data_IF_105646065534
#
_entry.id   IF_105646065534
#
_cell.length_a   1.000
_cell.length_b   1.000
_cell.length_c   1.000
_cell.angle_alpha   90.00
_cell.angle_beta   90.00
_cell.angle_gamma   90.00
#
_symmetry.space_group_name_H-M   'P 1'
#
loop_
_entity.id
_entity.type
_entity.pdbx_description
1 polymer ?
#
# COMPACT_ATOMS: atom_id res chain seq x y z
N UNK A 1 21.27 -27.01 51.41
CA UNK A 1 20.20 -27.95 50.88
C UNK A 1 18.77 -26.51 51.58
N UNK A 2 19.60 -25.80 52.54
CA UNK A 2 18.53 -24.82 52.80
C UNK A 2 18.11 -23.79 52.25
N UNK A 3 19.31 -23.49 51.19
CA UNK A 3 19.48 -22.22 49.92
C UNK A 3 18.79 -22.40 49.27
N UNK A 4 18.56 -23.96 49.20
CA UNK A 4 17.75 -24.20 47.29
C UNK A 4 16.24 -23.88 47.58
N UNK A 5 15.74 -24.67 48.97
CA UNK A 5 14.41 -24.10 49.53
C UNK A 5 13.95 -22.86 49.55
N UNK A 6 14.77 -22.06 50.24
CA UNK A 6 14.16 -20.65 50.23
C UNK A 6 13.93 -19.72 48.94
N UNK A 7 15.30 -20.28 47.82
CA UNK A 7 14.96 -19.85 46.56
C UNK A 7 13.83 -20.01 45.62
N UNK A 8 13.49 -21.36 45.95
CA UNK A 8 12.04 -21.60 45.31
C UNK A 8 11.10 -21.75 45.80
N UNK A 9 10.77 -20.81 47.20
CA UNK A 9 9.92 -20.48 47.68
C UNK A 9 9.99 -18.81 46.96
N UNK A 10 10.77 -17.94 46.69
CA UNK A 10 10.74 -16.82 46.35
C UNK A 10 10.75 -16.76 45.18
N UNK A 11 10.68 -17.44 44.42
CA UNK A 11 10.23 -17.78 42.91
C UNK A 11 9.19 -18.44 42.34
N UNK A 12 8.11 -18.82 43.63
CA UNK A 12 6.82 -18.94 43.16
C UNK A 12 6.41 -18.16 43.91
N UNK A 13 6.68 -17.20 44.87
CA UNK A 13 6.30 -15.99 45.08
C UNK A 13 5.87 -14.78 44.00
N UNK A 14 7.09 -14.72 43.27
CA UNK A 14 7.51 -13.91 41.89
C UNK A 14 6.44 -14.08 40.96
N UNK A 15 5.83 -15.83 40.56
CA UNK A 15 4.93 -15.91 39.62
C UNK A 15 3.82 -15.04 40.48
N UNK A 16 3.32 -13.94 39.85
CA UNK A 16 1.66 -13.05 39.48
C UNK A 16 0.91 -13.87 39.34
N UNK A 17 -0.16 -14.19 39.81
CA UNK A 17 -1.39 -15.27 40.32
C UNK A 17 -1.81 -14.45 38.50
N UNK A 18 -2.11 -15.47 37.68
CA UNK A 18 -2.37 -15.32 36.48
C UNK A 18 -4.61 -15.28 36.94
N UNK A 19 -4.40 -13.42 36.55
CA UNK A 19 -6.32 -13.09 36.49
C UNK A 19 -6.89 -14.32 36.14
N UNK A 20 -7.50 -14.58 35.64
CA UNK A 20 -8.28 -15.33 34.82
C UNK A 20 -8.94 -13.85 33.96
N UNK A 21 -9.11 -14.78 32.59
CA UNK A 21 -9.52 -13.41 31.67
C UNK A 21 -10.64 -13.12 31.47
N UNK A 22 -10.77 -12.90 31.66
CA UNK A 22 -12.63 -11.97 31.55
C UNK A 22 -13.72 -12.71 30.40
N UNK A 23 -13.00 -12.58 29.06
CA UNK A 23 -13.25 -12.94 27.81
C UNK A 23 -13.17 -15.15 27.43
N UNK A 24 -13.09 -15.39 28.58
CA UNK A 24 -13.01 -16.63 27.80
C UNK A 24 -14.51 -17.88 27.50
N UNK A 25 -14.45 -18.47 26.73
CA UNK A 25 -15.31 -18.90 26.66
C UNK A 25 -16.16 -19.57 27.82
N UNK A 26 -17.15 -20.19 28.05
CA UNK A 26 -17.73 -20.65 28.75
C UNK A 26 -17.02 -22.37 29.46
N UNK A 27 -17.17 -23.05 28.27
CA UNK A 27 -15.97 -24.22 28.29
C UNK A 27 -14.45 -24.14 29.10
N UNK A 28 -14.19 -23.02 28.94
CA UNK A 28 -12.63 -22.68 29.44
C UNK A 28 -12.69 -22.22 31.45
N UNK A 29 -13.70 -22.87 31.59
CA UNK A 29 -13.82 -22.57 32.93
C UNK A 29 -11.88 -23.29 34.24
N UNK A 30 -11.42 -22.44 34.61
CA UNK A 30 -10.31 -22.39 35.35
C UNK A 30 -10.71 -23.52 36.55
N UNK A 31 -12.05 -23.75 36.98
CA UNK A 31 -12.19 -24.92 37.44
C UNK A 31 -12.23 -26.20 37.04
N UNK A 32 -12.23 -26.22 35.48
CA UNK A 32 -12.31 -27.57 34.56
C UNK A 32 -11.34 -27.81 34.17
N UNK A 33 -9.71 -27.03 33.93
CA UNK A 33 -8.44 -27.33 33.73
C UNK A 33 -7.84 -28.49 34.88
N UNK A 34 -7.49 -29.73 35.29
CA UNK A 34 -6.98 -30.40 36.00
C UNK A 34 -5.72 -29.41 36.39
N UNK A 35 -4.83 -29.02 35.65
CA UNK A 35 -3.42 -28.49 35.82
C UNK A 35 -3.47 -26.92 36.12
N UNK A 36 -4.63 -26.15 35.88
CA UNK A 36 -4.55 -24.96 36.92
C UNK A 36 -4.60 -24.75 38.36
N UNK A 37 -3.23 -24.11 38.22
CA UNK A 37 -2.84 -24.29 39.92
C UNK A 37 -1.89 -25.25 40.41
N UNK A 38 -1.56 -26.26 39.65
CA UNK A 38 -0.22 -27.55 39.35
C UNK A 38 0.90 -26.42 39.29
N UNK A 39 1.81 -26.73 40.82
CA UNK A 39 3.15 -26.36 41.42
C UNK A 39 4.42 -26.38 39.97
N UNK A 40 4.16 -27.47 38.90
CA UNK A 40 5.15 -27.91 38.09
C UNK A 40 5.01 -26.54 37.23
N UNK A 41 3.50 -26.58 36.83
CA UNK A 41 3.41 -25.82 35.52
C UNK A 41 3.35 -24.24 36.11
N UNK A 42 3.34 -23.59 37.10
CA UNK A 42 3.86 -22.56 37.63
C UNK A 42 5.82 -22.72 37.54
N UNK A 43 5.86 -23.65 38.16
CA UNK A 43 7.64 -23.58 38.33
C UNK A 43 8.04 -23.28 36.78
N UNK A 44 7.30 -24.25 35.92
CA UNK A 44 7.78 -23.83 34.27
C UNK A 44 7.81 -22.44 33.65
N UNK A 45 7.12 -21.89 34.11
CA UNK A 45 6.27 -20.41 33.74
C UNK A 45 7.48 -19.58 34.64
N UNK A 46 8.17 -19.62 35.80
CA UNK A 46 8.91 -18.87 36.34
C UNK A 46 9.92 -19.16 35.89
N UNK A 47 10.17 -20.41 35.55
CA UNK A 47 11.69 -20.78 34.89
C UNK A 47 12.28 -20.62 33.72
N UNK A 48 11.01 -20.91 32.96
CA UNK A 48 11.10 -20.43 31.18
C UNK A 48 11.92 -19.17 31.01
N UNK A 49 11.58 -18.05 31.78
CA UNK A 49 12.00 -16.83 31.62
C UNK A 49 13.70 -16.68 31.57
N UNK A 50 14.45 -17.88 32.85
CA UNK A 50 15.55 -18.03 32.93
C UNK A 50 16.53 -18.60 32.29
N UNK A 51 15.41 -19.82 31.58
CA UNK A 51 15.85 -20.95 31.03
C UNK A 51 16.68 -20.76 29.44
N UNK A 52 17.71 -21.33 29.32
CA UNK A 52 18.35 -21.27 27.86
C UNK A 52 18.07 -22.01 26.80
N UNK A 53 16.63 -22.77 27.09
CA UNK A 53 16.40 -23.78 25.79
C UNK A 53 14.85 -22.85 25.65
N UNK A 54 14.76 -21.45 26.34
CA UNK A 54 13.26 -20.76 26.00
C UNK A 54 13.75 -20.06 24.52
N UNK A 55 12.89 -19.44 23.86
CA UNK A 55 13.64 -18.56 22.39
C UNK A 55 11.76 -17.85 22.46
N UNK A 56 12.43 -16.50 21.58
CA UNK A 56 11.40 -15.49 21.42
C UNK A 56 10.63 -16.09 20.22
N UNK A 57 9.66 -15.84 20.40
CA UNK A 57 8.58 -16.62 19.18
C UNK A 57 7.20 -15.45 18.60
N UNK A 58 7.15 -15.11 17.69
CA UNK A 58 5.92 -14.76 17.12
C UNK A 58 4.78 -15.81 16.65
N UNK A 59 3.50 -15.47 17.16
CA UNK A 59 2.49 -16.34 16.84
C UNK A 59 1.26 -15.81 16.47
N UNK A 60 0.53 -16.38 15.73
CA UNK A 60 -0.36 -16.71 15.30
C UNK A 60 -1.82 -17.04 16.05
N UNK A 61 -3.07 -17.08 15.64
CA UNK A 61 -4.34 -17.86 16.68
C UNK A 61 -4.19 -17.84 17.95
N UNK A 62 -3.52 -16.92 18.43
CA UNK A 62 -3.13 -16.97 20.52
C UNK A 62 -4.96 -15.96 20.60
N UNK A 63 -5.56 -15.24 19.53
CA UNK A 63 -6.88 -14.33 20.19
C UNK A 63 -8.09 -15.16 20.06
N UNK A 64 -9.16 -14.82 21.23
CA UNK A 64 -10.28 -16.00 21.08
C UNK A 64 -11.35 -15.60 20.15
N UNK A 65 -10.91 -14.20 19.86
CA UNK A 65 -11.84 -13.80 18.64
C UNK A 65 -11.06 -14.43 17.21
N UNK A 66 -11.81 -14.96 16.66
CA UNK A 66 -11.85 -15.62 15.35
C UNK A 66 -11.03 -14.95 13.94
N UNK A 67 -11.63 -12.85 14.23
CA UNK A 67 -11.74 -12.18 13.44
C UNK A 67 -9.77 -11.79 13.35
N UNK A 68 -9.24 -12.22 14.95
CA UNK A 68 -8.08 -12.02 14.96
C UNK A 68 -6.81 -13.05 14.77
N UNK A 69 -7.72 -13.77 14.54
CA UNK A 69 -6.85 -15.22 14.28
C UNK A 69 -5.35 -15.16 13.57
N UNK A 70 -5.57 -14.34 12.53
CA UNK A 70 -3.85 -13.88 11.83
C UNK A 70 -3.34 -12.60 12.42
N UNK A 71 -3.54 -11.98 13.77
CA UNK A 71 -2.65 -11.21 14.37
C UNK A 71 -1.66 -11.66 15.03
N UNK A 72 -0.48 -11.50 14.96
CA UNK A 72 0.93 -11.74 16.02
C UNK A 72 0.87 -11.12 17.06
N UNK A 73 1.01 -12.39 18.09
CA UNK A 73 1.69 -11.62 19.35
C UNK A 73 3.20 -12.45 19.83
N UNK A 74 3.72 -11.40 20.31
CA UNK A 74 5.34 -12.14 21.18
C UNK A 74 5.24 -12.94 22.13
N UNK A 75 5.81 -14.32 21.90
CA UNK A 75 5.52 -15.09 23.21
C UNK A 75 6.73 -15.89 23.53
N UNK A 76 7.21 -16.42 24.58
CA UNK A 76 8.01 -17.08 24.86
C UNK A 76 8.28 -18.56 24.56
N UNK A 77 8.68 -19.61 24.21
CA UNK A 77 8.26 -20.60 23.85
C UNK A 77 9.71 -21.46 24.14
N UNK A 78 9.26 -22.98 24.42
CA UNK A 78 10.40 -24.15 24.69
C UNK A 78 10.19 -24.76 23.28
N UNK A 79 11.37 -25.22 22.06
CA UNK A 79 11.14 -25.72 21.57
C UNK A 79 11.76 -27.14 21.68
N UNK A 80 10.78 -28.37 21.55
CA UNK A 80 11.57 -29.54 21.56
C UNK A 80 11.45 -30.83 20.32
N UNK A 81 12.09 -31.66 20.44
CA UNK A 81 12.58 -32.29 19.16
C UNK A 81 10.56 -33.06 18.79
N UNK A 82 9.84 -33.52 18.52
CA UNK A 82 8.29 -34.33 18.18
C UNK A 82 9.09 -35.37 18.14
N UNK A 83 8.92 -36.04 19.48
CA UNK A 83 9.10 -37.55 19.54
C UNK A 83 8.06 -38.22 19.16
N UNK A 84 8.22 -39.46 18.10
CA UNK A 84 7.64 -40.17 17.49
C UNK A 84 7.54 -41.68 18.95
N UNK A 85 6.35 -41.94 19.34
CA UNK A 85 6.22 -43.31 20.26
C UNK A 85 6.49 -44.39 19.07
N UNK A 86 7.21 -45.20 18.87
CA UNK A 86 7.27 -46.26 17.77
C UNK A 86 8.64 -45.60 17.02
N UNK A 87 8.99 -46.93 15.79
CA UNK A 87 9.69 -46.70 14.83
C UNK A 87 10.09 -45.44 13.76
N UNK A 88 10.73 -44.46 14.14
CA UNK A 88 10.50 -42.88 13.59
C UNK A 88 11.27 -42.90 12.59
N UNK A 89 11.75 -43.46 11.54
CA UNK A 89 12.71 -42.95 10.27
C UNK A 89 12.02 -41.49 9.52
N UNK A 90 10.70 -41.59 9.40
CA UNK A 90 10.25 -41.59 8.81
C UNK A 90 10.19 -39.38 8.71
N UNK A 91 10.54 -39.21 9.94
CA UNK A 91 10.58 -37.51 9.86
C UNK A 91 11.37 -37.30 10.23
N UNK A 92 11.80 -36.01 9.37
CA UNK A 92 13.41 -35.30 9.68
C UNK A 92 13.54 -34.88 10.83
N UNK A 93 13.86 -34.65 11.98
CA UNK A 93 13.75 -34.38 13.15
C UNK A 93 14.12 -32.85 13.34
N UNK A 94 14.92 -32.12 12.11
CA UNK A 94 14.85 -30.66 12.09
C UNK A 94 13.59 -30.16 11.71
N UNK A 95 12.50 -30.80 10.73
CA UNK A 95 10.92 -30.39 10.33
C UNK A 95 10.11 -30.52 10.95
N UNK A 96 9.87 -30.93 12.27
CA UNK A 96 8.88 -31.30 13.50
C UNK A 96 9.75 -31.09 15.04
N UNK A 97 8.82 -30.11 15.46
CA UNK A 97 9.10 -29.97 16.66
C UNK A 97 7.91 -29.76 17.77
N UNK A 98 8.18 -29.52 18.35
CA UNK A 98 6.82 -29.89 19.59
C UNK A 98 7.22 -28.33 20.43
N UNK A 99 6.03 -27.29 19.74
CA UNK A 99 6.02 -26.26 21.20
C UNK A 99 5.40 -25.73 22.05
N UNK A 100 6.08 -25.70 23.41
CA UNK A 100 5.58 -25.30 24.52
C UNK A 100 5.52 -23.92 24.96
N UNK A 101 4.53 -23.43 25.39
CA UNK A 101 4.23 -21.98 26.25
C UNK A 101 4.37 -21.86 27.27
N UNK A 102 5.39 -20.84 27.50
CA UNK A 102 5.55 -20.31 28.89
C UNK A 102 4.73 -19.61 29.65
N UNK A 103 3.71 -19.08 28.73
CA UNK A 103 2.18 -18.11 29.47
C UNK A 103 1.29 -19.17 29.21
N UNK A 104 0.82 -19.62 30.79
CA UNK A 104 0.04 -20.72 30.94
C UNK A 104 -1.53 -20.47 30.58
N UNK A 105 -1.88 -18.85 30.21
CA UNK A 105 -3.06 -18.86 29.45
C UNK A 105 -3.18 -19.26 28.26
N UNK A 106 -1.63 -19.71 27.50
CA UNK A 106 -2.24 -20.10 26.22
C UNK A 106 -2.30 -22.21 26.58
N UNK A 107 -3.35 -22.44 26.57
CA UNK A 107 -3.56 -23.70 26.42
C UNK A 107 -3.27 -24.27 25.39
N UNK A 108 -3.52 -24.00 24.24
CA UNK A 108 -3.17 -24.96 22.97
C UNK A 108 -3.39 -24.16 21.87
N UNK A 109 -2.74 -23.75 21.13
CA UNK A 109 -2.42 -23.37 19.94
C UNK A 109 -3.14 -23.98 18.69
N UNK A 110 -4.09 -23.43 17.90
CA UNK A 110 -5.25 -24.02 16.97
C UNK A 110 -4.39 -24.38 16.21
N UNK A 111 -4.95 -25.71 15.09
CA UNK A 111 -4.12 -25.95 14.03
C UNK A 111 -4.19 -24.67 12.59
N UNK A 112 -3.20 -24.48 11.67
CA UNK A 112 -3.08 -23.67 10.96
C UNK A 112 -2.62 -22.65 11.51
N UNK A 113 -2.35 -22.54 12.38
CA UNK A 113 -1.58 -21.26 13.42
C UNK A 113 -0.13 -20.85 12.89
N UNK A 114 0.28 -19.76 12.22
CA UNK A 114 1.90 -20.03 12.08
C UNK A 114 2.62 -19.30 13.26
N UNK A 115 3.73 -20.00 13.17
CA UNK A 115 5.02 -19.33 14.15
C UNK A 115 6.52 -18.75 13.47
N UNK A 116 6.96 -17.87 14.14
CA UNK A 116 8.11 -17.15 13.01
C UNK A 116 8.97 -17.37 14.45
N UNK A 117 10.24 -18.46 14.30
CA UNK A 117 11.14 -18.83 15.30
C UNK A 117 12.15 -19.44 14.78
N UNK A 118 13.58 -19.44 14.91
CA UNK A 118 14.82 -19.62 14.57
C UNK A 118 15.42 -19.61 13.59
N UNK A 119 14.92 -18.05 12.99
CA UNK A 119 14.72 -17.57 11.55
C UNK A 119 13.80 -18.02 10.27
N UNK A 120 12.60 -19.01 10.86
CA UNK A 120 12.14 -20.08 10.29
C UNK A 120 10.63 -19.65 10.26
N UNK A 121 9.61 -20.20 9.44
CA UNK A 121 8.07 -20.30 9.80
C UNK A 121 7.43 -21.40 9.76
N UNK A 122 6.82 -21.62 10.91
CA UNK A 122 6.82 -23.06 11.20
C UNK A 122 4.48 -22.94 11.29
N UNK A 123 3.89 -24.67 10.47
CA UNK A 123 2.81 -24.36 10.98
C UNK A 123 2.70 -25.41 12.12
N UNK A 124 1.42 -25.12 12.97
CA UNK A 124 1.09 -25.69 13.68
C UNK A 124 -0.48 -26.75 12.92
N UNK A 125 0.29 -28.11 13.12
CA UNK A 125 -0.24 -29.24 12.50
C UNK A 125 -1.40 -30.55 13.02
N UNK A 126 -0.80 -30.25 14.43
CA UNK A 126 -1.31 -30.29 15.45
C UNK A 126 -1.23 -30.15 17.04
N UNK A 127 -2.69 -29.41 17.54
CA UNK A 127 -2.65 -28.47 19.02
C UNK A 127 -2.40 -29.67 19.68
N UNK A 128 -1.61 -29.24 20.93
CA UNK A 128 -1.25 -29.94 21.76
C UNK A 128 -2.88 -30.25 22.26
N UNK A 129 -2.43 -31.71 22.95
CA UNK A 129 -3.71 -32.55 23.61
C UNK A 129 -3.75 -31.72 25.12
N UNK A 130 -5.47 -31.75 25.19
CA UNK A 130 -5.59 -30.47 26.98
C UNK A 130 -5.05 -31.69 27.54
N UNK A 131 -4.35 -32.73 27.59
CA UNK A 131 -3.87 -33.48 29.15
C UNK A 131 -2.44 -32.93 29.36
N UNK A 132 -1.92 -31.84 28.34
CA UNK A 132 -0.74 -31.10 28.55
C UNK A 132 -0.81 -30.07 29.92
N UNK A 133 0.44 -30.21 31.12
CA UNK A 133 -0.16 -29.05 31.65
C UNK A 133 0.61 -27.55 31.35
N UNK A 134 1.60 -27.96 29.81
CA UNK A 134 1.58 -26.20 29.17
C UNK A 134 1.00 -26.07 28.11
N UNK A 135 0.35 -25.40 27.79
CA UNK A 135 -0.18 -25.40 26.25
C UNK A 135 0.62 -25.24 25.11
N UNK A 136 0.56 -26.39 24.04
CA UNK A 136 1.50 -26.37 23.10
C UNK A 136 0.85 -26.37 21.56
N UNK A 137 1.45 -27.86 21.00
CA UNK A 137 1.18 -28.37 19.86
C UNK A 137 2.36 -28.87 18.22
N UNK A 138 2.02 -29.83 18.08
CA UNK A 138 3.67 -29.64 17.08
C UNK A 138 3.25 -28.94 15.78
N UNK A 139 4.60 -28.89 15.59
CA UNK A 139 4.68 -27.34 14.42
C UNK A 139 5.90 -28.61 13.43
N UNK A 140 5.46 -27.84 12.61
CA UNK A 140 6.18 -28.09 10.92
C UNK A 140 6.61 -26.83 10.12
N UNK A 141 7.98 -27.39 10.11
CA UNK A 141 8.41 -26.10 9.15
C UNK A 141 8.25 -26.26 7.53
N UNK A 142 7.98 -24.67 7.34
CA UNK A 142 7.74 -24.14 5.88
C UNK A 142 9.16 -24.44 5.08
N UNK A 143 8.90 -24.96 3.89
CA UNK A 143 10.09 -25.64 3.43
C UNK A 143 10.23 -24.86 1.50
N UNK A 144 8.46 -24.31 1.67
CA UNK A 144 7.99 -23.98 0.36
C UNK A 144 7.57 -22.29 0.71
N UNK A 145 7.30 -21.65 -0.86
CA UNK A 145 6.63 -20.55 -0.57
C UNK A 145 5.49 -20.33 -2.09
N UNK A 146 4.49 -19.89 -1.30
CA UNK A 146 3.52 -19.87 -2.44
C UNK A 146 3.10 -18.01 -2.83
N UNK A 147 4.04 -17.94 -4.19
CA UNK A 147 3.91 -16.91 -4.03
C UNK A 147 2.67 -16.63 -5.81
N UNK A 148 2.38 -15.50 -5.46
CA UNK A 148 0.89 -15.34 -6.32
C UNK A 148 0.63 -13.26 -5.92
N UNK A 149 -0.45 -13.26 -7.05
CA UNK A 149 0.06 -12.03 -7.49
C UNK A 149 -1.79 -11.42 -6.09
N UNK A 150 -1.63 -9.94 -5.95
CA UNK A 150 -2.92 -9.67 -5.24
C UNK A 150 -4.00 -8.75 -5.88
N UNK A 151 -4.46 -7.91 -5.86
CA UNK A 151 -5.30 -7.24 -7.10
C UNK A 151 -4.55 -6.16 -7.48
N UNK A 152 -3.31 -5.88 -6.58
CA UNK A 152 -2.99 -4.35 -7.21
C UNK A 152 -1.45 -4.93 -7.60
N UNK A 153 -1.11 -6.36 -8.07
CA UNK A 153 0.19 -7.05 -8.88
C UNK A 153 1.49 -7.07 -8.30
N UNK A 154 1.22 -7.12 -6.57
CA UNK A 154 1.79 -6.97 -5.61
C UNK A 154 2.14 -9.00 -5.66
N UNK A 155 3.19 -9.22 -5.21
CA UNK A 155 3.86 -10.17 -5.11
C UNK A 155 3.66 -10.34 -3.63
N UNK A 156 2.64 -11.53 -3.15
CA UNK A 156 2.27 -12.19 -2.13
C UNK A 156 3.13 -13.52 -1.69
N UNK A 157 3.61 -13.92 -0.88
CA UNK A 157 4.40 -14.67 -0.13
C UNK A 157 3.46 -15.71 1.02
N UNK A 158 2.99 -16.70 0.79
CA UNK A 158 2.57 -17.45 1.83
C UNK A 158 3.41 -19.21 1.37
N UNK A 159 3.86 -18.92 3.26
CA UNK A 159 4.36 -19.92 3.51
C UNK A 159 3.72 -21.47 3.67
N UNK A 160 4.52 -22.36 2.67
CA UNK A 160 3.47 -23.98 3.14
C UNK A 160 4.63 -25.07 3.23
N UNK A 161 4.18 -26.12 3.99
CA UNK A 161 5.20 -27.35 3.99
C UNK A 161 5.19 -28.06 2.50
N UNK A 162 5.70 -28.47 1.90
CA UNK A 162 5.80 -29.55 0.85
C UNK A 162 6.45 -30.76 1.08
N UNK A 163 5.79 -31.84 0.97
CA UNK A 163 6.28 -33.30 1.54
C UNK A 163 6.10 -34.53 -0.10
N UNK A 164 6.80 -34.85 -0.31
CA UNK A 164 6.56 -36.34 -1.62
C UNK A 164 5.70 -37.02 -0.68
N UNK A 165 4.54 -37.18 -2.00
CA UNK A 165 3.41 -38.33 -1.62
C UNK A 165 3.85 -39.51 -1.18
N UNK A 166 4.01 -40.48 -0.36
CA UNK A 166 4.42 -41.55 -0.12
C UNK A 166 3.17 -42.63 -0.17
N UNK A 167 3.44 -43.84 -0.56
CA UNK A 167 2.13 -44.98 -0.96
C UNK A 167 3.16 -46.22 -0.01
N UNK A 168 2.38 -46.68 0.74
CA UNK A 168 2.47 -48.02 1.70
C UNK A 168 2.19 -49.19 0.52
N UNK A 169 3.23 -49.48 0.04
CA UNK A 169 3.03 -50.50 -0.68
C UNK A 169 3.52 -51.82 0.13
N UNK A 170 2.26 -52.83 0.96
CA UNK A 170 2.11 -53.76 1.25
C UNK A 170 1.31 -53.53 2.67
N UNK A 171 0.58 -53.78 2.86
CA UNK A 171 -0.49 -53.74 4.93
C UNK A 171 -0.03 -55.07 5.60
N UNK A 172 0.59 -56.06 4.86
CA UNK A 172 1.01 -56.95 5.11
C UNK A 172 2.49 -57.97 5.35
N UNK A 173 3.44 -56.93 5.27
CA UNK A 173 4.56 -57.76 5.27
C UNK A 173 5.43 -56.69 6.23
N UNK A 174 5.95 -57.22 6.85
CA UNK A 174 6.98 -56.78 8.08
C UNK A 174 8.34 -55.60 7.66
N UNK A 175 8.31 -55.56 6.24
CA UNK A 175 8.99 -54.80 5.54
C UNK A 175 8.08 -53.67 4.82
N UNK A 176 8.05 -52.65 5.49
CA UNK A 176 7.30 -51.32 4.57
C UNK A 176 8.08 -51.23 3.54
N UNK A 177 7.63 -51.46 1.99
CA UNK A 177 8.02 -50.73 0.94
C UNK A 177 7.48 -49.78 0.76
N UNK A 178 8.61 -48.19 0.91
CA UNK A 178 7.80 -47.25 1.04
C UNK A 178 7.85 -46.75 -0.34
N UNK A 179 7.35 -46.45 -1.56
CA UNK A 179 7.31 -46.01 -2.97
C UNK A 179 7.08 -44.17 -2.62
N UNK A 180 7.81 -43.38 -3.31
CA UNK A 180 7.82 -42.24 -3.28
C UNK A 180 7.15 -42.31 -4.85
N UNK A 181 6.18 -41.23 -5.01
CA UNK A 181 5.91 -40.74 -5.98
C UNK A 181 6.77 -39.64 -6.53
N UNK A 182 7.47 -40.02 -7.89
CA UNK A 182 8.12 -38.57 -8.21
C UNK A 182 7.54 -37.89 -9.10
N UNK A 183 7.31 -36.47 -9.00
CA UNK A 183 6.80 -35.42 -9.25
C UNK A 183 5.21 -35.03 -9.00
N UNK A 184 5.06 -36.14 -7.69
CA UNK A 184 3.57 -35.89 -7.14
C UNK A 184 3.81 -34.96 -5.66
N UNK A 185 3.61 -33.85 -4.92
CA UNK A 185 3.34 -33.31 -3.28
C UNK A 185 2.04 -33.51 -2.78
N UNK A 186 2.56 -33.17 -1.27
CA UNK A 186 1.52 -33.31 -0.30
C UNK A 186 1.66 -31.80 0.06
N UNK A 187 0.75 -31.05 -0.62
CA UNK A 187 1.12 -29.20 0.20
C UNK A 187 0.15 -29.08 1.34
N UNK A 188 0.74 -28.45 2.43
CA UNK A 188 -0.36 -28.06 3.51
C UNK A 188 0.41 -26.49 3.74
N UNK A 189 -0.92 -25.56 3.63
CA UNK A 189 -1.06 -24.34 4.11
C UNK A 189 -2.23 -23.93 5.16
N UNK A 190 -1.57 -22.99 5.21
CA UNK A 190 -2.77 -21.98 6.30
C UNK A 190 -3.73 -21.77 5.44
N UNK A 191 -5.10 -21.80 5.61
CA UNK A 191 -6.13 -21.11 4.92
C UNK A 191 -6.46 -19.67 5.96
N UNK A 192 -6.51 -18.89 5.03
CA UNK A 192 -6.65 -17.45 5.18
C UNK A 192 -7.45 -16.72 3.72
N UNK A 193 -7.49 -15.66 3.59
CA UNK A 193 -8.25 -14.70 2.42
C UNK A 193 -7.74 -14.97 1.08
N UNK A 194 -6.45 -15.31 0.98
CA UNK A 194 -5.75 -15.18 0.06
C UNK A 194 -5.62 -16.62 -0.99
N UNK A 195 -5.21 -17.75 0.45
CA UNK A 195 -5.36 -19.44 0.05
C UNK A 195 -6.62 -20.03 -0.14
N UNK A 196 -7.37 -19.51 0.50
CA UNK A 196 -9.23 -19.87 0.59
C UNK A 196 -9.20 -19.76 -1.87
N UNK A 197 -8.46 -19.33 -2.41
CA UNK A 197 -9.12 -19.37 -4.06
C UNK A 197 -8.39 -20.50 -4.74
N UNK A 198 -7.47 -20.86 -3.98
CA UNK A 198 -6.55 -21.91 -4.13
C UNK A 198 -7.56 -23.59 -4.46
N UNK A 199 -7.50 -24.05 -5.36
CA UNK A 199 -8.89 -25.15 -5.80
C UNK A 199 -7.74 -25.96 -6.72
N UNK A 200 -8.75 -27.40 -6.90
CA UNK A 200 -8.32 -27.96 -8.02
C UNK A 200 -8.15 -27.39 -9.19
N UNK A 201 -6.73 -27.53 -10.11
CA UNK A 201 -6.50 -27.38 -11.03
C UNK A 201 -5.68 -26.17 -10.90
N UNK A 202 -5.56 -25.06 -9.45
CA UNK A 202 -4.94 -24.41 -9.49
C UNK A 202 -2.94 -24.32 -9.40
N UNK A 203 -2.57 -23.58 -10.09
CA UNK A 203 -0.93 -23.78 -10.57
C UNK A 203 -0.33 -23.51 -9.33
N UNK A 204 0.94 -23.34 -8.90
CA UNK A 204 1.86 -23.43 -8.28
C UNK A 204 3.48 -23.03 -9.20
N UNK A 205 4.11 -22.44 -8.85
CA UNK A 205 5.58 -22.20 -9.12
C UNK A 205 6.48 -22.60 -7.88
N UNK A 206 6.87 -23.51 -8.59
CA UNK A 206 7.91 -24.44 -7.23
C UNK A 206 9.44 -24.45 -7.52
N UNK A 207 10.28 -23.41 -7.46
CA UNK A 207 11.45 -23.69 -8.08
C UNK A 207 11.55 -23.04 -9.55
N UNK A 208 11.37 -24.26 -10.51
CA UNK A 208 11.41 -23.71 -11.73
C UNK A 208 10.81 -24.69 -12.59
N UNK A 209 9.58 -25.26 -11.77
CA UNK A 209 8.46 -26.39 -12.37
C UNK A 209 7.23 -25.89 -11.78
N UNK A 210 5.98 -25.66 -12.73
CA UNK A 210 4.93 -25.54 -12.47
C UNK A 210 4.49 -27.31 -11.68
N UNK A 211 3.53 -26.85 -10.50
CA UNK A 211 2.63 -27.67 -10.27
C UNK A 211 0.98 -27.64 -10.51
N UNK A 212 0.46 -28.47 -10.16
CA UNK A 212 -1.03 -28.51 -10.46
C UNK A 212 -1.66 -29.16 -9.19
N UNK A 213 -2.34 -28.75 -8.91
CA UNK A 213 -3.30 -29.37 -7.50
C UNK A 213 -4.07 -29.94 -7.93
N UNK A 214 -4.50 -31.34 -7.98
CA UNK A 214 -4.98 -32.53 -8.80
C UNK A 214 -6.38 -32.87 -7.31
N UNK A 215 -6.27 -32.55 -5.89
CA UNK A 215 -7.41 -32.69 -5.27
C UNK A 215 -6.87 -32.66 -3.89
N UNK A 216 -7.84 -32.45 -3.02
CA UNK A 216 -7.55 -32.75 -1.57
C UNK A 216 -6.69 -33.68 -0.76
N UNK A 217 -5.67 -33.53 -0.27
CA UNK A 217 -5.47 -34.51 0.47
C UNK A 217 -5.96 -35.13 1.93
N UNK A 218 -6.95 -34.52 2.23
CA UNK A 218 -7.35 -34.37 3.28
C UNK A 218 -9.14 -34.66 3.05
N UNK A 219 -9.57 -35.94 3.09
CA UNK A 219 -11.13 -35.91 2.90
C UNK A 219 -12.24 -35.10 3.73
N UNK A 220 -11.37 -35.10 5.08
CA UNK A 220 -12.84 -34.08 5.67
C UNK A 220 -12.77 -33.02 4.78
N UNK A 221 -11.77 -31.96 4.67
CA UNK A 221 -12.11 -31.00 3.89
C UNK A 221 -12.63 -30.90 2.39
N UNK A 222 -13.25 -31.61 1.81
CA UNK A 222 -14.20 -31.90 0.75
C UNK A 222 -15.33 -31.62 1.16
N UNK A 223 -15.58 -31.93 2.76
CA UNK A 223 -17.09 -32.60 3.08
C UNK A 223 -17.38 -30.67 4.07
N UNK A 224 -16.34 -30.44 4.34
CA UNK A 224 -16.58 -29.46 5.68
C UNK A 224 -16.16 -27.98 5.37
N UNK A 225 -16.35 -27.45 4.13
CA UNK A 225 -15.78 -26.35 3.16
C UNK A 225 -15.83 -25.66 3.66
N UNK A 226 -17.09 -25.12 4.22
CA UNK A 226 -17.54 -23.54 5.11
C UNK A 226 -17.64 -23.80 6.46
N UNK A 227 -16.20 -25.14 6.88
CA UNK A 227 -16.38 -24.77 8.51
C UNK A 227 -15.05 -24.13 8.66
N UNK A 228 -15.34 -22.87 9.28
CA UNK A 228 -14.21 -21.87 10.00
C UNK A 228 -13.26 -22.75 10.94
N UNK A 229 -13.40 -23.53 11.81
CA UNK A 229 -12.54 -24.74 12.67
C UNK A 229 -11.12 -25.02 11.84
N UNK A 230 -11.25 -25.15 10.31
CA UNK A 230 -10.25 -25.84 9.59
C UNK A 230 -9.24 -24.60 9.55
N UNK A 231 -8.38 -24.40 9.64
CA UNK A 231 -7.52 -23.41 9.31
C UNK A 231 -6.32 -23.56 8.67
N UNK A 232 -6.26 -24.86 8.12
CA UNK A 232 -5.57 -25.91 7.33
C UNK A 232 -6.18 -26.17 5.99
N UNK A 233 -5.00 -25.56 4.83
CA UNK A 233 -5.59 -26.41 3.71
C UNK A 233 -4.68 -27.38 3.16
N UNK A 234 -4.59 -28.97 3.04
CA UNK A 234 -4.22 -30.05 2.40
C UNK A 234 -4.10 -30.46 1.01
N UNK A 235 -3.34 -30.42 0.18
CA UNK A 235 -3.62 -30.38 -1.11
C UNK A 235 -2.16 -31.54 -2.07
N UNK A 236 -3.02 -32.63 -3.15
CA UNK A 236 -2.51 -33.33 -3.72
C UNK A 236 -1.55 -32.24 -4.73
N UNK A 237 -1.06 -32.13 -5.52
CA UNK A 237 -0.55 -31.76 -6.66
C UNK A 237 0.97 -32.07 -7.55
N UNK A 238 0.70 -32.28 -8.62
CA UNK A 238 1.59 -32.70 -9.69
C UNK A 238 2.10 -31.90 -10.89
N UNK A 239 3.61 -32.25 -10.27
CA UNK A 239 4.64 -31.33 -11.42
C UNK A 239 3.56 -31.55 -13.17
N UNK A 240 3.88 -30.13 -13.73
CA UNK A 240 3.36 -30.23 -14.88
C UNK A 240 4.56 -29.12 -15.47
N UNK A 241 4.58 -29.34 -17.15
CA UNK A 241 5.61 -28.20 -17.73
C UNK A 241 5.43 -26.12 -17.41
N UNK A 242 5.99 -25.80 -17.06
CA UNK A 242 5.71 -24.28 -16.82
C UNK A 242 5.17 -23.21 -18.22
N UNK A 243 4.00 -22.62 -18.28
CA UNK A 243 3.58 -21.74 -19.31
C UNK A 243 4.55 -20.57 -19.51
N UNK A 244 5.40 -20.30 -20.50
CA UNK A 244 6.19 -19.46 -20.54
C UNK A 244 5.39 -17.98 -21.27
N UNK A 245 3.94 -18.08 -21.66
CA UNK A 245 3.42 -17.15 -22.23
C UNK A 245 2.56 -16.75 -20.75
N UNK A 246 2.09 -17.39 -19.87
CA UNK A 246 1.22 -17.38 -18.65
C UNK A 246 2.19 -16.91 -17.03
N UNK A 247 3.34 -18.45 -17.11
CA UNK A 247 3.96 -17.60 -15.91
C UNK A 247 5.33 -16.82 -15.47
N UNK A 248 5.11 -16.20 -14.57
CA UNK A 248 6.65 -15.77 -14.30
C UNK A 248 7.17 -16.33 -13.33
N UNK A 249 8.41 -16.99 -13.89
CA UNK A 249 9.24 -17.79 -13.77
C UNK A 249 10.29 -16.72 -12.52
N UNK A 250 9.85 -16.17 -12.21
CA UNK A 250 11.24 -14.97 -12.23
C UNK A 250 10.74 -14.83 -10.33
N UNK A 251 9.76 -14.26 -10.84
CA UNK A 251 8.66 -13.94 -9.19
C UNK A 251 8.12 -14.94 -8.78
N UNK A 252 8.10 -16.07 -9.73
CA UNK A 252 7.69 -17.52 -9.32
C UNK A 252 6.16 -17.80 -9.05
N UNK A 253 5.27 -17.02 -10.26
CA UNK A 253 3.89 -16.59 -10.01
C UNK A 253 3.35 -17.50 -10.83
N UNK A 254 2.43 -18.04 -10.70
CA UNK A 254 1.70 -19.14 -12.01
C UNK A 254 0.75 -17.97 -12.73
N UNK A 255 0.23 -18.58 -13.74
CA UNK A 255 -0.69 -17.08 -14.64
C UNK A 255 -0.67 -15.91 -14.28
N UNK A 256 0.64 -15.17 -13.87
CA UNK A 256 1.37 -13.59 -13.95
C UNK A 256 0.50 -13.23 -14.67
N UNK A 257 0.55 -13.74 -16.33
CA UNK A 257 0.45 -13.23 -17.23
C UNK A 257 -1.14 -13.60 -17.74
N UNK A 258 -2.25 -12.99 -18.89
CA UNK A 258 -1.65 -10.97 -18.87
C UNK A 258 -2.24 -10.28 -17.36
N UNK A 259 -1.12 -9.83 -16.37
CA UNK A 259 -1.84 -8.83 -15.63
C UNK A 259 -1.06 -7.57 -15.99
N UNK A 260 -1.74 -6.49 -16.36
CA UNK A 260 -1.22 -4.81 -16.76
C UNK A 260 -2.48 -4.10 -16.09
N UNK A 261 -1.45 -2.97 -15.65
CA UNK A 261 -2.14 -1.85 -14.78
C UNK A 261 -1.33 -1.23 -15.04
N UNK A 262 -2.37 0.07 -15.25
CA UNK A 262 -1.97 1.91 -16.10
C UNK A 262 -2.91 2.33 -15.48
N UNK A 263 -1.77 3.29 -15.05
CA UNK A 263 -2.05 4.83 -14.26
C UNK A 263 -2.11 5.86 -15.34
N UNK A 264 -3.53 6.33 -15.45
CA UNK A 264 -3.81 7.51 -16.25
C UNK A 264 -4.01 8.91 -15.51
N UNK A 265 -2.72 9.99 -15.83
CA UNK A 265 -2.85 11.25 -14.87
C UNK A 265 -3.64 12.01 -15.89
N UNK A 266 -4.61 12.75 -15.70
CA UNK A 266 -5.02 14.25 -16.53
C UNK A 266 -5.07 15.36 -16.05
N UNK A 267 -4.85 16.28 -16.72
CA UNK A 267 -5.01 17.66 -16.09
C UNK A 267 -4.62 18.78 -17.55
N UNK A 268 -3.78 19.69 -16.86
CA UNK A 268 -3.78 20.76 -17.68
C UNK A 268 -2.35 20.72 -18.47
N UNK A 269 -2.21 20.79 -19.87
CA UNK A 269 -0.57 20.36 -20.13
C UNK A 269 0.28 22.11 -19.89
N UNK A 270 -0.91 23.24 -20.33
CA UNK A 270 0.09 24.36 -20.46
C UNK A 270 -0.73 25.48 -18.86
N UNK A 271 -0.02 25.70 -17.86
CA UNK A 271 -0.27 26.94 -17.20
C UNK A 271 0.40 28.27 -17.12
N UNK A 272 -0.54 28.80 -16.53
CA UNK A 272 0.14 30.31 -16.27
C UNK A 272 1.05 30.53 -14.89
N UNK A 273 2.19 31.33 -14.41
CA UNK A 273 2.56 31.17 -13.37
C UNK A 273 1.18 31.58 -12.17
N UNK A 274 1.18 31.28 -10.90
CA UNK A 274 0.31 31.58 -10.22
C UNK A 274 -1.39 30.66 -10.59
N UNK A 275 -1.64 29.86 -11.32
CA UNK A 275 -2.76 29.30 -11.80
C UNK A 275 -2.66 27.68 -10.85
N UNK A 276 -3.97 27.51 -10.80
CA UNK A 276 -4.23 26.25 -9.72
C UNK A 276 -5.33 25.25 -10.40
N UNK A 277 -4.56 24.06 -10.86
CA UNK A 277 -5.52 23.21 -11.85
C UNK A 277 -5.60 21.91 -10.48
N UNK A 278 -6.51 21.07 -11.19
CA UNK A 278 -7.06 19.94 -10.29
C UNK A 278 -6.60 19.02 -11.22
N UNK A 279 -5.85 18.06 -10.94
CA UNK A 279 -5.06 16.95 -11.60
C UNK A 279 -5.70 15.60 -10.96
N UNK A 280 -6.37 14.78 -11.89
CA UNK A 280 -6.88 13.21 -11.44
C UNK A 280 -6.30 12.55 -11.86
N UNK A 281 -6.28 11.18 -11.36
CA UNK A 281 -5.19 9.79 -11.80
C UNK A 281 -6.74 9.16 -11.42
N UNK A 282 -6.70 8.06 -13.08
CA UNK A 282 -7.24 7.11 -13.38
C UNK A 282 -6.29 5.66 -13.56
N UNK A 283 -6.91 4.31 -12.56
CA UNK A 283 -6.43 3.02 -13.22
C UNK A 283 -7.48 2.41 -13.84
N UNK A 284 -6.39 1.55 -14.70
CA UNK A 284 -6.90 0.33 -15.73
C UNK A 284 -6.67 -1.03 -15.30
N UNK A 285 -7.16 -1.77 -14.97
CA UNK A 285 -6.78 -3.22 -14.45
C UNK A 285 -7.08 -4.07 -15.80
N UNK A 286 -5.66 -4.75 -16.52
CA UNK A 286 -6.27 -5.23 -17.32
C UNK A 286 -7.25 -4.37 -18.50
N UNK A 287 -6.93 -3.16 -18.72
CA UNK A 287 -7.83 -2.59 -19.54
C UNK A 287 -9.38 -2.11 -18.98
N UNK A 288 -9.35 -2.79 -17.68
CA UNK A 288 -10.83 -2.46 -17.14
C UNK A 288 -11.00 -1.25 -16.09
N UNK A 289 -11.23 -0.25 -16.12
CA UNK A 289 -11.60 1.18 -14.75
C UNK A 289 -11.58 0.03 -13.94
N UNK A 290 -10.87 0.94 -12.87
CA UNK A 290 -11.05 0.36 -11.46
C UNK A 290 -11.52 1.85 -10.33
N UNK A 291 -12.04 2.62 -11.26
CA UNK A 291 -12.64 3.79 -10.26
C UNK A 291 -14.05 3.59 -9.88
N UNK A 292 -14.45 3.23 -8.76
CA UNK A 292 -15.41 2.91 -8.05
C UNK A 292 -15.52 1.82 -7.42
N UNK A 293 -14.74 0.47 -7.63
CA UNK A 293 -14.24 -0.33 -6.85
C UNK A 293 -14.19 -0.15 -5.09
N UNK A 294 -15.40 -0.42 -3.99
CA UNK A 294 -15.38 -0.35 -2.73
C UNK A 294 -14.28 -1.53 -2.32
N UNK A 295 -14.36 -2.28 -2.88
CA UNK A 295 -13.38 -3.41 -2.60
C UNK A 295 -11.99 -3.13 -2.36
N UNK A 296 -11.75 -2.68 -3.40
CA UNK A 296 -10.01 -2.99 -3.91
C UNK A 296 -10.13 -0.86 -4.17
N UNK A 297 -10.47 -0.22 -3.11
CA UNK A 297 -10.24 1.67 -3.23
C UNK A 297 -8.67 1.48 -3.99
N UNK A 298 -8.65 2.61 -4.84
CA UNK A 298 -7.45 3.11 -5.51
C UNK A 298 -7.13 4.29 -5.02
N UNK A 299 -5.89 4.96 -4.23
CA UNK A 299 -5.53 6.10 -3.71
C UNK A 299 -4.13 6.45 -4.33
N UNK A 300 -3.64 7.51 -4.56
CA UNK A 300 -2.99 8.19 -5.46
C UNK A 300 -1.58 9.34 -4.49
N UNK A 301 -0.32 9.06 -4.53
CA UNK A 301 0.67 9.89 -4.04
C UNK A 301 1.12 10.67 -5.30
N UNK A 302 1.04 12.25 -5.12
CA UNK A 302 1.49 12.97 -5.86
C UNK A 302 2.87 13.01 -5.85
N UNK A 303 3.23 13.93 -6.45
CA UNK A 303 4.83 14.14 -7.10
C UNK A 303 5.01 15.00 -8.23
N UNK A 304 6.09 15.91 -7.81
CA UNK A 304 6.23 17.29 -8.65
C UNK A 304 7.83 17.00 -9.01
N UNK A 305 8.06 16.39 -10.65
CA UNK A 305 9.61 16.81 -10.81
C UNK A 305 10.36 17.93 -10.60
N UNK A 306 9.30 18.67 -10.59
CA UNK A 306 10.40 20.22 -10.22
C UNK A 306 9.28 20.88 -9.37
N UNK A 307 9.82 20.99 -8.00
CA UNK A 307 8.70 21.76 -6.85
C UNK A 307 8.48 23.73 -7.16
N UNK A 308 9.75 24.26 -7.45
CA UNK A 308 9.83 25.14 -8.03
C UNK A 308 9.07 25.53 -9.27
N UNK A 309 8.43 25.05 -9.93
CA UNK A 309 7.83 24.80 -11.39
C UNK A 309 6.31 24.96 -10.72
N UNK A 310 6.26 23.77 -10.71
CA UNK A 310 4.76 23.40 -10.14
C UNK A 310 5.19 22.64 -8.76
N UNK A 311 4.54 22.89 -7.74
CA UNK A 311 4.29 22.41 -6.76
C UNK A 311 2.67 21.63 -6.76
N UNK A 312 2.14 20.20 -6.09
CA UNK A 312 1.16 19.35 -6.20
C UNK A 312 1.20 19.23 -4.93
N UNK A 313 -0.43 19.21 -4.45
CA UNK A 313 -0.92 18.51 -2.92
C UNK A 313 -1.36 17.37 -2.90
N UNK A 314 -1.33 16.74 -1.66
CA UNK A 314 -1.69 15.02 -1.95
C UNK A 314 -2.96 15.11 -2.30
N UNK A 315 -3.78 16.01 -2.88
CA UNK A 315 -5.18 15.84 -3.07
C UNK A 315 -5.29 15.82 -4.73
N UNK A 316 -3.77 16.24 -5.82
CA UNK A 316 -3.66 16.50 -7.00
C UNK A 316 -3.98 17.83 -7.57
N UNK A 317 -3.82 18.74 -6.29
CA UNK A 317 -4.29 20.07 -6.67
C UNK A 317 -2.71 20.29 -7.13
N UNK A 318 -2.36 20.96 -8.51
CA UNK A 318 -1.34 21.70 -9.36
C UNK A 318 -1.17 22.85 -9.05
N UNK A 319 -0.12 23.56 -8.05
CA UNK A 319 -0.15 24.74 -8.12
C UNK A 319 1.26 25.29 -8.92
N UNK A 320 0.97 26.66 -9.94
CA UNK A 320 2.20 27.05 -10.81
C UNK A 320 3.03 27.66 -10.40
N UNK A 321 4.25 27.94 -10.39
CA UNK A 321 5.48 28.27 -9.05
C UNK A 321 5.82 29.56 -10.15
N UNK A 322 6.70 29.44 -11.19
CA UNK A 322 7.38 29.29 -12.25
C UNK A 322 8.02 29.31 -13.46
N UNK A 323 7.80 29.76 -14.49
CA UNK A 323 8.38 29.74 -15.68
C UNK A 323 9.18 27.78 -15.61
N UNK A 324 8.52 27.44 -16.50
CA UNK A 324 9.35 26.06 -16.97
C UNK A 324 8.67 24.85 -17.39
N UNK A 325 9.46 23.79 -17.32
CA UNK A 325 8.12 22.25 -17.93
C UNK A 325 9.12 21.43 -16.63
N UNK A 326 7.94 20.87 -15.77
CA UNK A 326 7.73 19.94 -15.33
C UNK A 326 7.04 18.70 -15.54
N UNK A 327 7.23 17.47 -14.55
CA UNK A 327 6.03 16.48 -14.87
C UNK A 327 5.72 16.02 -13.46
N UNK A 328 4.28 16.19 -13.77
CA UNK A 328 3.57 15.80 -12.66
C UNK A 328 3.41 14.01 -12.35
N UNK A 329 3.45 13.25 -11.60
CA UNK A 329 3.30 11.99 -11.49
C UNK A 329 1.97 11.38 -10.28
N UNK A 330 1.47 10.69 -10.36
CA UNK A 330 0.84 10.24 -9.56
C UNK A 330 1.30 8.29 -9.50
N UNK A 331 1.51 7.92 -8.10
CA UNK A 331 1.76 6.83 -7.68
C UNK A 331 0.63 6.24 -7.08
N UNK A 332 0.32 4.93 -7.45
CA UNK A 332 -0.55 4.02 -7.16
C UNK A 332 0.32 3.57 -4.97
N UNK A 333 -0.56 4.36 -3.82
CA UNK A 333 0.03 3.75 -2.91
C UNK A 333 -0.18 2.50 -2.83
N UNK A 334 -0.78 1.27 -2.74
CA UNK A 334 -1.02 0.06 -2.93
C UNK A 334 -0.14 -0.34 -3.74
N UNK A 335 0.77 0.20 -4.81
CA UNK A 335 2.00 -0.40 -5.55
C UNK A 335 2.71 0.78 -6.57
N UNK A 336 3.56 0.82 -5.86
CA UNK A 336 4.55 1.69 -5.73
C UNK A 336 4.86 1.55 -7.48
N UNK A 337 4.89 0.27 -8.03
CA UNK A 337 5.18 0.21 -9.13
C UNK A 337 4.61 0.73 -10.19
N UNK A 338 3.00 0.75 -9.94
CA UNK A 338 2.41 1.25 -10.48
C UNK A 338 2.09 3.11 -10.74
N UNK A 339 2.34 3.92 -11.58
CA UNK A 339 2.34 5.29 -11.64
C UNK A 339 2.14 5.73 -13.21
N UNK A 340 1.72 6.99 -13.18
CA UNK A 340 0.93 7.63 -14.25
C UNK A 340 2.06 8.80 -14.59
N UNK A 341 2.39 9.95 -15.78
CA UNK A 341 2.98 11.06 -15.23
C UNK A 341 2.46 11.98 -16.66
N UNK A 342 2.41 13.23 -16.32
CA UNK A 342 1.96 14.25 -17.16
C UNK A 342 2.83 15.41 -17.01
N UNK A 343 2.81 15.41 -18.28
CA UNK A 343 4.13 16.86 -18.55
C UNK A 343 3.44 18.28 -18.84
N UNK A 344 3.50 19.44 -17.86
CA UNK A 344 3.62 20.26 -17.27
C UNK A 344 4.33 21.73 -17.83
N UNK A 345 3.80 22.49 -18.97
CA UNK A 345 4.64 23.89 -19.07
C UNK A 345 3.83 25.06 -18.52
N UNK A 346 5.13 25.39 -17.41
CA UNK A 346 4.35 26.97 -17.21
C UNK A 346 4.90 28.30 -17.57
N UNK A 347 4.23 29.13 -18.22
CA UNK A 347 4.30 30.04 -18.95
C UNK A 347 4.98 31.07 -17.98
N UNK A 348 5.67 32.15 -18.30
CA UNK A 348 5.51 33.57 -17.71
C UNK A 348 3.91 34.12 -17.19
N UNK A 349 3.08 34.26 -16.44
CA UNK A 349 1.70 34.96 -16.66
C UNK A 349 2.30 36.49 -17.20
N UNK A 350 1.63 36.96 -18.46
CA UNK A 350 1.76 37.97 -18.94
C UNK A 350 0.63 38.68 -18.89
N UNK A 351 0.85 39.91 -17.52
CA UNK A 351 -0.22 40.63 -17.50
C UNK A 351 0.60 42.18 -17.42
N UNK A 352 -0.16 43.11 -17.84
CA UNK A 352 0.03 44.49 -18.64
C UNK A 352 -1.09 44.91 -19.11
N UNK A 353 -0.84 46.43 -19.45
CA UNK A 353 -1.96 47.23 -19.78
C UNK A 353 -1.79 47.75 -21.51
N UNK A 354 -2.09 47.79 -22.36
CA UNK A 354 -2.10 47.74 -23.73
C UNK A 354 -3.11 48.50 -24.13
N UNK A 355 -2.96 49.00 -25.45
CA UNK A 355 -3.84 49.78 -26.47
C UNK A 355 -4.87 48.83 -26.85
N UNK A 356 -6.18 49.27 -27.01
CA UNK A 356 -7.10 47.85 -27.58
C UNK A 356 -7.21 48.44 -28.82
N UNK A 357 -7.08 49.98 -29.32
CA UNK A 357 -6.75 49.98 -30.55
C UNK A 357 -5.46 51.47 -30.59
N UNK A 358 -4.97 51.32 -31.74
CA UNK A 358 -3.38 51.71 -32.07
C UNK A 358 -4.01 53.32 -31.98
N UNK A 359 -3.01 54.10 -31.03
CA UNK A 359 -3.08 55.44 -30.86
C UNK A 359 -2.54 56.22 -32.25
N UNK A 360 -3.28 56.87 -32.27
CA UNK A 360 -3.02 58.52 -33.26
C UNK A 360 -1.53 58.96 -32.98
N UNK A 361 -0.72 58.95 -33.68
CA UNK A 361 0.36 60.08 -33.75
C UNK A 361 0.74 60.88 -33.55
N UNK A 362 -0.67 61.77 -34.66
CA UNK A 362 -1.00 63.04 -34.51
C UNK A 362 -2.47 63.44 -34.50
N UNK A 363 -2.88 64.98 -34.18
CA UNK A 363 -4.11 65.51 -33.65
C UNK A 363 -3.87 66.65 -34.19
N UNK A 364 -4.84 66.72 -35.68
CA UNK A 364 -5.23 68.32 -36.07
C UNK A 364 -5.65 69.03 -35.40
N UNK A 365 -5.73 70.82 -34.73
CA UNK A 365 -6.92 71.77 -34.57
C UNK A 365 -7.81 71.22 -34.68
N UNK A 366 -8.56 71.57 -33.51
CA UNK A 366 -10.46 70.85 -32.95
C UNK A 366 -10.48 69.43 -33.62
N UNK A 367 -9.11 68.51 -33.25
CA UNK A 367 -9.54 67.33 -33.65
C UNK A 367 -10.24 66.43 -32.05
N UNK A 368 -10.45 65.35 -32.51
CA UNK A 368 -10.66 64.58 -31.33
C UNK A 368 -10.16 62.93 -31.50
N UNK A 369 -9.21 62.34 -30.68
CA UNK A 369 -8.97 60.84 -30.55
C UNK A 369 -9.54 59.96 -29.15
N UNK A 370 -10.29 59.13 -29.28
CA UNK A 370 -10.29 57.80 -28.83
C UNK A 370 -8.88 57.01 -27.90
N UNK A 371 -8.88 57.24 -26.58
CA UNK A 371 -8.16 56.19 -26.44
C UNK A 371 -8.84 55.05 -25.60
N UNK A 372 -8.55 53.89 -26.03
CA UNK A 372 -9.57 52.80 -25.32
C UNK A 372 -7.54 52.12 -24.40
N UNK A 373 -7.43 51.96 -23.60
CA UNK A 373 -6.22 50.79 -22.67
C UNK A 373 -7.35 49.85 -21.55
N UNK A 374 -6.96 48.57 -21.75
CA UNK A 374 -7.19 47.46 -21.25
C UNK A 374 -6.13 46.79 -20.37
N UNK A 375 -6.70 46.67 -19.38
CA UNK A 375 -5.17 45.69 -18.10
C UNK A 375 -5.60 43.90 -18.50
N UNK A 376 -4.97 43.62 -19.06
CA UNK A 376 -4.82 41.68 -19.22
C UNK A 376 -4.16 41.12 -18.30
N UNK A 377 -4.61 40.46 -17.61
CA UNK A 377 -4.41 39.18 -16.52
C UNK A 377 -4.41 37.76 -17.03
N UNK A 378 -2.93 36.90 -17.34
CA UNK A 378 -3.27 36.01 -17.68
C UNK A 378 -3.45 35.80 -18.95
N UNK A 379 -3.56 36.95 -20.43
CA UNK A 379 -4.22 36.86 -21.50
C UNK A 379 -5.59 37.40 -21.63
N UNK A 380 -6.29 37.36 -20.48
CA UNK A 380 -7.58 37.72 -20.13
C UNK A 380 -7.97 38.76 -19.72
N UNK A 381 -8.58 40.03 -20.68
CA UNK A 381 -8.76 41.26 -20.12
C UNK A 381 -9.78 41.03 -19.37
N UNK A 382 -9.45 42.02 -18.23
CA UNK A 382 -10.25 42.37 -16.41
C UNK A 382 -10.95 43.50 -16.76
N UNK A 383 -11.77 43.60 -16.37
CA UNK A 383 -12.86 44.95 -15.98
C UNK A 383 -11.95 46.25 -15.41
N UNK A 384 -10.60 45.99 -14.95
CA UNK A 384 -10.60 46.79 -13.88
C UNK A 384 -10.21 48.53 -14.59
N UNK A 385 -10.13 48.95 -13.82
CA UNK A 385 -10.15 50.52 -14.19
C UNK A 385 -8.74 51.01 -14.07
N UNK A 386 -8.91 51.82 -15.17
CA UNK A 386 -7.27 52.57 -15.47
C UNK A 386 -7.52 53.56 -15.06
N UNK A 387 -6.14 54.17 -14.98
CA UNK A 387 -5.74 55.38 -14.60
C UNK A 387 -5.39 55.99 -15.58
N UNK A 388 -5.34 57.58 -15.66
CA UNK A 388 -4.73 57.75 -16.88
C UNK A 388 -4.01 59.27 -16.17
N UNK A 389 -2.74 59.50 -16.95
CA UNK A 389 -1.81 60.47 -17.27
C UNK A 389 -1.82 61.08 -18.03
N UNK A 390 -2.00 62.41 -18.27
CA UNK A 390 -1.58 63.10 -19.61
C UNK A 390 -0.18 64.51 -19.39
N UNK A 391 0.77 64.01 -19.74
CA UNK A 391 1.74 65.24 -19.51
C UNK A 391 2.78 65.78 -20.81
N UNK A 392 3.25 66.30 -21.22
CA UNK A 392 4.26 67.14 -22.34
C UNK A 392 3.48 68.28 -22.83
N UNK A 393 2.35 68.49 -23.66
CA UNK A 393 1.57 69.55 -24.15
C UNK A 393 1.79 70.70 -22.84
N UNK A 394 1.10 71.61 -23.61
CA UNK A 394 0.50 72.85 -22.64
C UNK A 394 -0.18 72.48 -22.34
N UNK A 395 -1.00 73.17 -21.65
CA UNK A 395 -2.66 73.09 -20.73
C UNK A 395 -3.74 73.49 -21.61
N UNK A 396 -3.39 74.35 -22.54
CA UNK A 396 -4.45 75.13 -23.04
C UNK A 396 -4.42 74.54 -24.72
N UNK A 397 -3.51 73.96 -24.73
CA UNK A 397 -3.26 72.83 -26.21
C UNK A 397 -4.82 71.92 -26.62
N UNK A 398 -4.72 71.44 -25.16
CA UNK A 398 -5.82 70.27 -25.59
C UNK A 398 -6.90 69.92 -24.10
N UNK A 399 -7.73 69.38 -24.41
CA UNK A 399 -8.48 68.88 -23.02
C UNK A 399 -8.76 67.20 -22.98
N UNK A 400 -8.76 66.40 -21.97
CA UNK A 400 -9.19 65.01 -21.75
C UNK A 400 -10.11 64.80 -21.18
N UNK A 401 -10.99 63.99 -21.63
CA UNK A 401 -12.24 63.36 -20.82
C UNK A 401 -12.21 61.89 -20.63
N UNK A 402 -12.01 61.51 -19.19
CA UNK A 402 -12.11 60.18 -19.05
C UNK A 402 -12.95 59.54 -18.27
N UNK A 403 -13.02 58.20 -18.85
CA UNK A 403 -14.75 57.46 -19.10
C UNK A 403 -13.87 55.86 -18.66
N UNK A 404 -13.29 55.96 -17.24
CA UNK A 404 -12.79 54.18 -17.60
C UNK A 404 -12.06 54.04 -18.42
N UNK A 405 -12.00 52.56 -19.04
CA UNK A 405 -11.04 52.20 -19.45
C UNK A 405 -10.50 53.24 -20.93
N UNK A 406 -11.46 54.55 -21.00
CA UNK A 406 -11.53 55.19 -22.14
C UNK A 406 -10.91 56.50 -21.98
N UNK A 407 -9.85 57.24 -23.05
CA UNK A 407 -10.01 58.69 -22.66
C UNK A 407 -9.91 59.52 -24.19
N UNK A 408 -11.04 60.31 -23.86
CA UNK A 408 -11.27 61.11 -25.51
C UNK A 408 -10.06 62.40 -25.02
N UNK A 409 -8.89 62.97 -25.67
CA UNK A 409 -8.31 63.64 -26.09
C UNK A 409 -8.91 65.10 -27.34
N UNK A 410 -9.03 66.03 -27.08
CA UNK A 410 -9.42 66.89 -28.00
C UNK A 410 -8.30 68.20 -27.75
N UNK A 411 -7.95 68.31 -29.10
CA UNK A 411 -6.72 69.57 -29.29
C UNK A 411 -7.34 70.56 -30.10
N UNK A 412 -6.88 71.74 -29.22
CA UNK A 412 -7.76 72.90 -29.39
C UNK A 412 -5.97 74.04 -30.46
N UNK A 413 -4.99 73.68 -29.99
CA UNK A 413 -4.28 74.32 -30.65
C UNK A 413 -2.76 73.39 -31.22
N UNK A 414 -1.84 73.71 -31.58
CA UNK A 414 -0.24 73.32 -31.56
C UNK A 414 0.70 73.63 -30.47
N UNK A 415 1.40 72.12 -29.98
CA UNK A 415 2.06 72.09 -29.04
C UNK A 415 3.73 71.99 -29.61
N UNK A 416 4.14 72.63 -28.48
CA UNK A 416 5.93 72.23 -28.66
C UNK A 416 6.44 71.30 -28.58
N UNK A 417 5.89 70.17 -27.36
CA UNK A 417 5.99 69.32 -27.20
C UNK A 417 4.68 68.34 -27.04
N UNK A 418 5.28 66.69 -27.46
CA UNK A 418 4.06 65.70 -28.05
C UNK A 418 3.29 65.75 -26.57
N UNK A 419 1.80 65.64 -26.53
CA UNK A 419 1.34 65.04 -25.63
C UNK A 419 1.34 63.59 -25.17
N UNK A 420 2.24 63.23 -24.20
CA UNK A 420 2.33 61.71 -23.74
C UNK A 420 0.97 61.36 -22.76
N UNK A 421 0.31 60.78 -22.97
CA UNK A 421 -1.04 59.95 -22.57
C UNK A 421 -0.56 58.46 -21.97
N UNK A 422 -0.45 58.30 -20.66
CA UNK A 422 -0.35 57.35 -19.95
C UNK A 422 -1.50 56.49 -19.41
N UNK A 423 -1.04 55.38 -20.02
CA UNK A 423 -2.83 54.66 -19.35
C UNK A 423 -2.17 53.63 -17.69
N UNK A 424 -2.07 53.88 -16.75
CA UNK A 424 -1.72 52.70 -15.67
C UNK A 424 -3.07 52.02 -15.22
N UNK A 425 -2.68 50.61 -14.82
CA UNK A 425 -3.60 49.45 -14.03
C UNK A 425 -2.27 48.98 -13.28
N UNK A 426 -2.92 48.43 -11.72
CA UNK A 426 -1.90 47.78 -11.09
C UNK A 426 -0.52 48.07 -10.98
N UNK A 427 0.12 49.35 -11.26
CA UNK A 427 1.58 49.06 -11.48
C UNK A 427 2.16 48.52 -12.51
N UNK A 428 1.44 48.53 -13.80
CA UNK A 428 1.56 48.53 -15.00
C UNK A 428 1.16 49.98 -15.74
N UNK A 429 1.88 49.99 -16.71
CA UNK A 429 1.20 51.44 -17.72
C UNK A 429 2.12 50.89 -19.31
N UNK A 430 1.07 51.24 -19.80
CA UNK A 430 1.98 51.82 -21.63
C UNK A 430 1.41 53.48 -21.87
N UNK A 431 2.36 53.83 -22.54
CA UNK A 431 2.23 55.17 -23.18
C UNK A 431 2.09 55.72 -24.37
N UNK A 432 2.06 56.77 -25.27
CA UNK A 432 1.76 56.68 -26.53
C UNK A 432 2.05 58.64 -26.42
N UNK A 433 2.57 59.15 -27.26
CA UNK A 433 3.16 60.38 -27.70
C UNK A 433 2.27 60.49 -29.05
N UNK A 434 1.29 61.63 -28.67
CA UNK A 434 0.77 62.66 -29.54
C UNK A 434 1.09 63.53 -30.46
N UNK A 435 1.53 64.13 -31.47
CA UNK A 435 1.96 65.53 -31.57
C UNK A 435 0.39 66.42 -31.74
N UNK A 436 0.04 67.44 -31.57
CA UNK A 436 -0.42 68.10 -31.53
C UNK A 436 -0.07 69.35 -32.20
N UNK A 437 -1.36 69.32 -33.78
CA UNK A 437 -0.85 70.16 -35.04
C UNK A 437 -1.78 71.54 -34.62
N UNK A 438 -0.94 72.62 -34.83
CA UNK A 438 -1.64 74.37 -34.76
C UNK A 438 -2.00 74.20 -35.92
N UNK A 439 -2.91 75.64 -36.67
CA UNK A 439 -2.71 76.19 -37.67
C UNK A 439 -1.61 76.26 -38.53
#
# INVERSE_FOLDING_TARGET
MADVKNNLGNIAAMAERPQAPTNRPAQYNDRRNPYFGDPTARFVQAYGKYASDYTACRVQGLDSDPNNFYEWSEQLVRLADARKKGNAIDRPIDNYKEVLFVNRRIEYVPEGAKLETMGSTWLVTNPANISSAVGGGIIRRCNATWNHLDWYGNVLKEPMVVENVKLNANANDFQETMLIMQGYFNITIQRNGETENLDVNSRLILGRMAYQITGYADVAQEFTGDDESCRLLRFTARMTEPDREKDDLVRRVANAYPFTWEVNVSGRADMSTGEKVKFTAASLRNGEATDGDTEHPTRYLWYSSDESVCRVDPTGNVTAGGEGACTITAVLVQNEEHYGTYAVTVAESVSGVHWQTDPVERLEAYGKTVLTAVYTENGAETGDAVEWTFTGAAEDSYTAEVDGSTATVYCWGGSVKPLTVTATCKGKSVSTDIILEGW
#
